data_IF_380097880052
#
_entry.id   IF_380097880052
#
_cell.length_a   1.000
_cell.length_b   1.000
_cell.length_c   1.000
_cell.angle_alpha   90.00
_cell.angle_beta   90.00
_cell.angle_gamma   90.00
#
_symmetry.space_group_name_H-M   'P 1'
#
loop_
_entity.id
_entity.type
_entity.pdbx_description
1 polymer ?
#
# COMPACT_ATOMS: atom_id res chain seq x y z
N UNK A 1 -31.73 -46.10 -34.84
CA UNK A 1 -31.97 -44.61 -34.78
C UNK A 1 -32.16 -43.06 -33.22
N UNK A 2 -33.82 -43.60 -33.10
CA UNK A 2 -34.29 -43.32 -31.69
C UNK A 2 -33.57 -43.00 -30.82
N UNK A 3 -33.06 -44.53 -30.35
CA UNK A 3 -32.16 -44.70 -29.28
C UNK A 3 -30.68 -44.25 -28.78
N UNK A 4 -30.38 -44.01 -30.14
CA UNK A 4 -28.85 -43.31 -30.15
C UNK A 4 -28.97 -42.13 -30.12
N UNK A 5 -30.18 -41.41 -30.66
CA UNK A 5 -29.87 -39.81 -30.15
C UNK A 5 -30.63 -39.49 -29.20
N UNK A 6 -31.94 -40.18 -28.41
CA UNK A 6 -31.78 -39.86 -26.77
C UNK A 6 -30.79 -40.07 -25.59
N UNK A 7 -30.06 -41.06 -26.57
CA UNK A 7 -28.42 -41.55 -25.35
C UNK A 7 -27.34 -40.10 -25.92
N UNK A 8 -27.37 -39.67 -27.04
CA UNK A 8 -26.57 -38.19 -27.15
C UNK A 8 -27.22 -37.21 -26.61
N UNK A 9 -28.61 -37.16 -26.69
CA UNK A 9 -29.66 -36.04 -26.06
C UNK A 9 -28.98 -35.85 -24.62
N UNK A 10 -28.90 -37.42 -23.57
CA UNK A 10 -29.03 -37.13 -22.16
C UNK A 10 -27.50 -36.80 -22.10
N UNK A 11 -26.40 -37.67 -23.02
CA UNK A 11 -25.33 -37.28 -22.24
C UNK A 11 -24.74 -35.52 -22.60
N UNK A 12 -25.81 -34.63 -23.23
CA UNK A 12 -25.68 -33.77 -23.70
C UNK A 12 -26.00 -32.82 -22.77
N UNK A 13 -26.87 -33.37 -21.45
CA UNK A 13 -27.73 -32.80 -20.41
C UNK A 13 -26.45 -32.97 -19.24
N UNK A 14 -26.08 -33.83 -19.37
CA UNK A 14 -24.97 -34.27 -17.94
C UNK A 14 -23.91 -33.41 -18.36
N UNK A 15 -23.45 -32.74 -19.70
CA UNK A 15 -22.08 -32.13 -19.98
C UNK A 15 -22.74 -30.54 -19.76
N UNK A 16 -24.03 -30.28 -19.30
CA UNK A 16 -24.34 -28.53 -19.46
C UNK A 16 -24.34 -28.31 -18.29
N UNK A 17 -24.00 -29.21 -17.36
CA UNK A 17 -23.93 -28.32 -15.29
C UNK A 17 -22.87 -28.30 -14.57
N UNK A 18 -22.21 -27.72 -15.01
CA UNK A 18 -21.01 -27.69 -14.59
C UNK A 18 -21.25 -26.63 -13.43
N UNK A 19 -21.64 -26.69 -12.03
CA UNK A 19 -21.31 -25.52 -11.47
C UNK A 19 -20.47 -25.12 -10.95
N UNK A 20 -19.27 -24.83 -11.61
CA UNK A 20 -18.18 -24.43 -11.53
C UNK A 20 -18.00 -22.76 -12.37
N UNK A 21 -18.22 -21.68 -11.15
CA UNK A 21 -18.58 -20.29 -11.19
C UNK A 21 -16.95 -19.52 -11.92
N UNK A 22 -15.85 -20.33 -11.99
CA UNK A 22 -14.76 -19.88 -12.28
C UNK A 22 -14.21 -20.69 -14.00
N UNK A 23 -13.61 -19.74 -14.86
CA UNK A 23 -13.34 -19.98 -15.92
C UNK A 23 -12.06 -21.52 -16.25
N UNK A 24 -12.26 -21.68 -17.45
CA UNK A 24 -11.24 -23.24 -17.63
C UNK A 24 -9.92 -22.76 -17.46
N UNK A 25 -9.81 -21.20 -18.08
CA UNK A 25 -8.17 -21.02 -17.99
C UNK A 25 -7.46 -20.64 -16.82
N UNK A 26 -8.65 -20.32 -15.58
CA UNK A 26 -8.07 -20.02 -14.36
C UNK A 26 -8.07 -21.70 -14.06
N UNK A 27 -8.19 -22.72 -14.72
CA UNK A 27 -7.57 -24.00 -13.59
C UNK A 27 -6.48 -23.91 -13.74
N UNK A 28 -5.76 -24.40 -12.62
CA UNK A 28 -4.53 -24.44 -12.59
C UNK A 28 -3.98 -23.83 -11.79
N UNK A 29 -4.48 -22.63 -12.00
CA UNK A 29 -3.83 -21.44 -11.21
C UNK A 29 -4.43 -20.96 -9.33
N UNK A 30 -3.53 -20.61 -8.44
CA UNK A 30 -3.98 -20.47 -7.05
C UNK A 30 -4.50 -19.12 -7.24
N UNK A 31 -5.63 -18.82 -7.14
CA UNK A 31 -6.55 -17.64 -7.31
C UNK A 31 -7.67 -18.20 -5.90
N UNK A 32 -7.02 -16.81 -5.28
CA UNK A 32 -8.23 -16.55 -4.22
C UNK A 32 -9.09 -15.85 -4.41
N UNK A 33 -10.80 -15.69 -3.91
CA UNK A 33 -11.54 -14.75 -4.47
C UNK A 33 -12.50 -14.41 -3.32
N UNK A 34 -12.72 -13.20 -3.15
CA UNK A 34 -12.90 -12.06 -1.92
C UNK A 34 -13.96 -11.27 -2.33
N UNK A 35 -14.18 -10.56 -1.56
CA UNK A 35 -15.29 -9.76 -1.86
C UNK A 35 -15.07 -8.21 -0.96
N UNK A 36 -15.20 -6.91 -1.70
CA UNK A 36 -15.41 -5.92 -0.93
C UNK A 36 -17.10 -5.07 -0.79
N UNK A 37 -17.18 -4.71 0.43
CA UNK A 37 -18.81 -3.57 0.03
C UNK A 37 -18.50 -2.67 -0.02
N UNK A 38 -17.22 -1.04 0.01
CA UNK A 38 -17.29 -0.36 -0.20
C UNK A 38 -16.34 -0.22 -1.00
N UNK A 39 -16.14 1.04 -2.60
CA UNK A 39 -14.56 1.26 -2.76
C UNK A 39 -14.11 2.11 -2.15
N UNK A 40 -12.94 1.67 -2.35
CA UNK A 40 -11.67 2.45 -1.16
C UNK A 40 -11.51 3.64 -2.18
N UNK A 41 -11.42 4.58 -1.39
CA UNK A 41 -11.62 5.82 -1.42
C UNK A 41 -9.61 6.37 -1.77
N UNK A 42 -8.85 5.90 -0.76
CA UNK A 42 -8.05 6.33 -1.24
C UNK A 42 -6.50 4.78 -1.11
N UNK A 43 -6.17 4.40 -2.13
CA UNK A 43 -5.03 3.50 -2.22
C UNK A 43 -3.55 4.15 -1.53
N UNK A 44 -3.26 5.47 -2.13
CA UNK A 44 -1.75 6.41 -1.52
C UNK A 44 -2.08 5.99 0.10
N UNK A 45 -0.80 5.08 0.41
CA UNK A 45 -0.82 5.12 2.33
C UNK A 45 -0.67 5.90 2.77
N UNK A 46 -0.40 7.56 2.45
CA UNK A 46 -0.47 8.64 3.41
C UNK A 46 -2.03 9.13 3.58
N UNK A 47 -3.07 8.58 3.01
CA UNK A 47 -4.20 8.95 3.01
C UNK A 47 -4.95 7.89 3.73
N UNK A 48 -5.08 7.03 3.16
CA UNK A 48 -5.74 5.73 3.75
C UNK A 48 -5.91 5.27 5.06
N UNK A 49 -7.16 4.74 5.54
CA UNK A 49 -7.73 5.25 6.92
C UNK A 49 -8.59 3.93 6.83
N UNK A 50 -9.05 3.85 5.72
CA UNK A 50 -10.59 2.17 6.26
C UNK A 50 -9.67 1.02 6.04
N UNK A 51 -10.77 -0.16 7.15
CA UNK A 51 -10.27 -0.94 6.80
C UNK A 51 -10.45 -2.02 5.33
N UNK A 52 -11.50 -0.99 4.81
CA UNK A 52 -11.51 -1.97 3.24
C UNK A 52 -10.52 -1.05 2.30
N UNK A 53 -9.72 -0.16 2.35
CA UNK A 53 -8.27 0.45 1.63
C UNK A 53 -7.11 -0.47 1.94
N UNK A 54 -7.29 -0.92 3.38
CA UNK A 54 -5.79 -1.48 3.99
C UNK A 54 -6.30 -2.96 3.26
N UNK A 55 -7.28 -3.56 2.76
CA UNK A 55 -7.46 -4.85 2.25
C UNK A 55 -6.22 -5.34 1.08
N UNK A 56 -6.35 -3.88 0.44
CA UNK A 56 -5.65 -3.50 -0.76
C UNK A 56 -4.30 -3.41 -0.03
N UNK A 57 -3.78 -2.33 0.41
CA UNK A 57 -2.56 -1.49 0.18
C UNK A 57 -1.50 -2.71 1.13
N UNK A 58 -2.09 -3.13 2.18
CA UNK A 58 -1.21 -4.28 2.81
C UNK A 58 -1.04 -5.37 1.95
N UNK A 59 -1.44 -5.77 1.26
CA UNK A 59 -1.19 -6.97 -0.14
C UNK A 59 0.30 -5.59 -1.36
N UNK A 60 0.37 -4.35 -1.28
CA UNK A 60 1.23 -4.08 -2.64
C UNK A 60 2.14 -2.95 -1.40
N UNK A 61 1.99 -2.79 -0.50
CA UNK A 61 2.81 -1.85 0.69
C UNK A 61 3.92 -1.96 1.58
N UNK A 62 5.29 -2.55 1.68
CA UNK A 62 5.93 -2.84 3.02
C UNK A 62 6.59 -1.89 3.40
N UNK A 63 5.94 -1.73 5.21
CA UNK A 63 6.13 -1.04 6.40
C UNK A 63 7.60 -1.93 6.65
N UNK A 64 8.83 -0.84 7.23
CA UNK A 64 9.87 -1.44 7.84
C UNK A 64 9.68 -3.12 8.75
N UNK A 65 8.76 -2.79 9.50
CA UNK A 65 8.10 -3.70 10.33
C UNK A 65 6.80 -4.49 10.42
N UNK A 66 6.39 -5.61 10.33
CA UNK A 66 4.99 -6.20 10.33
C UNK A 66 4.59 -6.83 11.42
N UNK A 67 3.40 -7.28 11.63
CA UNK A 67 2.75 -8.57 12.65
C UNK A 67 3.19 -9.62 12.11
N UNK A 68 3.95 -10.54 13.02
CA UNK A 68 3.89 -11.73 12.63
C UNK A 68 2.40 -13.22 12.33
N UNK A 69 2.43 -13.20 11.94
CA UNK A 69 1.41 -13.81 11.08
C UNK A 69 0.67 -14.71 12.12
N UNK A 70 1.29 -15.55 12.84
CA UNK A 70 0.93 -16.72 13.55
C UNK A 70 1.04 -16.41 15.42
N UNK A 71 1.45 -15.34 15.72
CA UNK A 71 1.75 -15.35 16.90
C UNK A 71 0.86 -14.58 17.84
N UNK A 72 0.18 -15.01 18.96
CA UNK A 72 -0.95 -14.38 20.14
C UNK A 72 0.02 -14.64 21.56
N UNK A 73 -0.62 -13.30 22.31
CA UNK A 73 -0.39 -12.02 21.81
C UNK A 73 0.31 -11.52 20.69
N UNK A 74 0.01 -10.27 19.53
CA UNK A 74 0.25 -10.01 18.28
C UNK A 74 2.19 -9.51 19.17
N UNK A 75 2.88 -10.08 17.92
CA UNK A 75 4.37 -9.71 17.99
C UNK A 75 4.62 -8.95 16.66
N UNK A 76 5.64 -8.35 16.49
CA UNK A 76 6.56 -7.59 15.46
C UNK A 76 7.64 -8.06 15.09
N UNK A 77 7.74 -8.07 13.86
CA UNK A 77 8.83 -8.83 13.52
C UNK A 77 9.37 -8.07 12.38
N UNK A 78 10.49 -7.80 11.90
CA UNK A 78 11.43 -6.95 10.70
C UNK A 78 10.61 -7.76 9.12
N UNK A 79 10.22 -6.90 8.44
CA UNK A 79 9.64 -7.05 7.57
C UNK A 79 10.63 -6.42 5.95
N UNK A 80 11.14 -4.86 5.62
CA UNK A 80 12.31 -4.72 4.75
C UNK A 80 12.88 -4.12 5.62
N UNK A 81 13.20 -3.92 6.91
CA UNK A 81 14.06 -4.19 8.13
C UNK A 81 15.05 -5.45 8.05
N UNK A 82 16.49 -5.05 8.55
CA UNK A 82 17.36 -6.28 8.88
C UNK A 82 17.15 -6.87 10.09
N UNK A 83 16.83 -5.85 10.84
CA UNK A 83 16.24 -6.21 12.10
C UNK A 83 14.87 -5.53 12.69
N UNK A 84 14.89 -5.75 13.97
CA UNK A 84 13.70 -4.46 14.90
C UNK A 84 14.36 -3.65 15.27
N UNK A 85 14.03 -2.29 15.02
CA UNK A 85 14.52 -1.04 15.36
C UNK A 85 14.09 -0.76 17.07
N UNK A 86 15.25 -0.70 17.94
CA UNK A 86 15.09 -0.35 18.67
C UNK A 86 14.93 1.09 19.01
N UNK A 87 15.05 1.83 20.18
CA UNK A 87 14.83 3.22 20.35
C UNK A 87 15.93 3.35 20.88
N UNK A 88 16.19 4.37 21.20
CA UNK A 88 17.83 4.98 21.94
C UNK A 88 17.12 6.19 22.63
N UNK A 89 17.07 6.24 24.34
CA UNK A 89 16.43 7.50 24.85
C UNK A 89 17.82 8.29 25.01
N UNK A 90 17.27 9.71 24.94
CA UNK A 90 18.57 10.64 25.26
C UNK A 90 17.48 11.74 25.99
N UNK A 91 18.64 11.82 27.18
CA UNK A 91 18.48 13.46 28.28
C UNK A 91 18.51 14.38 27.57
N UNK A 92 18.46 15.59 28.20
CA UNK A 92 18.71 16.93 27.36
C UNK A 92 19.77 17.50 27.62
N UNK A 93 20.91 17.02 27.99
CA UNK A 93 22.23 16.92 28.06
C UNK A 93 22.96 16.17 26.46
N UNK A 94 21.87 15.07 26.14
CA UNK A 94 22.28 14.53 25.09
C UNK A 94 22.90 13.15 25.33
N UNK A 95 22.71 12.80 26.28
CA UNK A 95 23.33 11.41 27.14
C UNK A 95 21.98 10.02 27.11
N UNK A 96 23.23 9.10 26.33
CA UNK A 96 21.85 7.81 26.32
C UNK A 96 21.34 7.46 27.52
N UNK A 97 19.68 6.66 27.39
CA UNK A 97 19.30 6.64 28.71
C UNK A 97 19.42 5.24 28.57
N UNK A 98 18.96 4.32 29.54
CA UNK A 98 18.19 3.17 29.91
C UNK A 98 17.05 3.21 29.20
N UNK A 99 16.65 1.72 28.48
CA UNK A 99 15.69 1.62 27.76
C UNK A 99 14.17 2.22 28.78
N UNK A 100 14.08 2.00 29.96
CA UNK A 100 13.21 1.92 31.12
C UNK A 100 13.01 3.23 31.77
N UNK A 101 13.94 4.31 31.23
CA UNK A 101 14.17 5.27 32.06
C UNK A 101 12.26 6.39 31.63
N UNK A 102 12.08 6.94 32.32
CA UNK A 102 11.06 7.72 33.09
C UNK A 102 11.14 8.94 31.75
N UNK A 103 9.39 8.83 31.60
CA UNK A 103 9.27 9.69 30.40
C UNK A 103 9.52 11.01 30.66
N UNK A 104 9.56 11.96 31.56
CA UNK A 104 9.89 12.99 32.22
C UNK A 104 11.24 14.08 31.86
N UNK A 105 12.36 12.72 32.11
CA UNK A 105 13.51 12.75 31.77
C UNK A 105 14.09 12.43 30.47
N UNK A 106 12.98 11.75 29.63
CA UNK A 106 13.45 11.54 27.80
C UNK A 106 12.77 12.83 26.85
N UNK A 107 13.96 13.45 26.35
CA UNK A 107 13.96 14.67 25.91
C UNK A 107 14.23 14.06 23.99
N UNK A 108 14.64 13.40 23.85
CA UNK A 108 14.62 12.72 22.10
C UNK A 108 14.72 11.17 22.29
N UNK A 109 14.01 10.30 21.60
CA UNK A 109 14.20 9.64 20.98
C UNK A 109 14.79 9.00 19.35
N UNK A 110 15.21 8.15 19.64
CA UNK A 110 16.07 7.66 18.36
C UNK A 110 15.66 6.82 17.35
N UNK A 111 15.00 6.63 16.48
CA UNK A 111 15.08 4.85 16.14
C UNK A 111 16.20 5.12 14.58
N UNK A 112 16.96 3.92 14.62
CA UNK A 112 18.01 3.94 13.15
C UNK A 112 17.39 2.87 12.83
N UNK A 113 16.95 2.78 11.44
CA UNK A 113 16.50 1.35 10.90
C UNK A 113 17.20 1.21 9.61
N UNK A 114 17.82 0.09 9.55
CA UNK A 114 19.22 -0.69 8.07
C UNK A 114 17.66 -1.51 7.28
N UNK A 115 17.75 -1.28 6.65
CA UNK A 115 16.85 -1.70 5.04
C UNK A 115 17.69 -3.22 4.49
N UNK A 116 17.16 -4.12 4.11
CA UNK A 116 17.43 -5.14 3.08
C UNK A 116 18.09 -4.81 1.87
N UNK A 117 18.88 -5.09 1.33
CA UNK A 117 19.36 -4.72 -0.50
C UNK A 117 18.69 -5.42 -1.42
N UNK A 118 18.14 -6.75 -0.75
CA UNK A 118 17.37 -7.29 -1.76
C UNK A 118 15.58 -7.18 -2.31
N UNK A 119 15.51 -6.03 -1.61
CA UNK A 119 13.98 -5.27 -2.01
C UNK A 119 13.72 -4.08 -3.07
N UNK A 120 12.81 -4.91 -4.13
CA UNK A 120 12.42 -4.05 -5.17
C UNK A 120 11.35 -3.59 -5.03
N UNK A 121 10.97 -2.45 -5.95
CA UNK A 121 9.67 -2.01 -6.32
C UNK A 121 9.15 -3.01 -7.14
N UNK A 122 7.81 -2.95 -8.06
CA UNK A 122 7.72 -3.65 -8.77
C UNK A 122 7.86 -2.55 -10.32
N UNK A 123 7.24 -2.98 -11.68
CA UNK A 123 7.68 -2.93 -12.48
C UNK A 123 6.52 -1.55 -12.73
N UNK A 124 7.42 -0.22 -12.97
CA UNK A 124 6.56 0.62 -13.21
C UNK A 124 6.89 1.80 -14.26
N UNK A 125 6.25 2.37 -15.24
CA UNK A 125 6.87 3.43 -16.01
C UNK A 125 7.42 4.63 -15.20
N UNK A 126 7.42 5.27 -13.54
CA UNK A 126 7.43 6.48 -13.14
C UNK A 126 9.16 5.93 -13.40
N UNK A 127 9.68 4.70 -13.26
CA UNK A 127 10.96 4.34 -13.15
C UNK A 127 11.53 4.49 -14.52
N UNK A 128 10.72 4.01 -15.58
CA UNK A 128 11.04 3.85 -17.04
C UNK A 128 12.27 5.31 -17.55
N UNK A 129 13.56 5.20 -17.91
CA UNK A 129 14.60 5.85 -18.40
C UNK A 129 14.64 6.24 -20.04
N UNK A 130 15.19 7.43 -20.53
CA UNK A 130 15.43 7.23 -21.57
C UNK A 130 17.48 7.37 -21.09
N UNK A 131 18.19 6.50 -22.86
CA UNK A 131 19.26 6.58 -22.77
C UNK A 131 20.23 7.30 -22.50
N UNK A 132 19.87 9.06 -22.14
CA UNK A 132 20.40 9.94 -21.62
C UNK A 132 20.55 9.64 -19.97
N UNK A 133 19.77 8.96 -19.65
CA UNK A 133 19.68 8.62 -18.15
C UNK A 133 18.36 9.55 -17.46
N UNK A 134 17.45 10.38 -18.58
CA UNK A 134 16.21 11.13 -17.99
C UNK A 134 15.36 10.29 -17.99
N UNK A 135 14.09 10.34 -16.84
CA UNK A 135 12.93 9.66 -16.73
C UNK A 135 11.89 9.82 -18.22
N UNK A 136 11.88 8.83 -18.52
CA UNK A 136 10.73 8.75 -20.11
C UNK A 136 9.43 9.32 -19.89
N UNK A 137 8.59 8.54 -18.40
CA UNK A 137 7.19 9.56 -18.60
C UNK A 137 7.28 10.59 -17.32
N UNK A 138 8.45 11.40 -17.24
CA UNK A 138 8.21 12.29 -16.52
C UNK A 138 8.15 13.31 -17.48
N UNK A 139 7.32 14.06 -17.40
CA UNK A 139 6.46 14.39 -18.99
C UNK A 139 6.64 15.93 -18.49
N UNK A 140 6.66 17.25 -19.60
CA UNK A 140 6.93 18.67 -18.98
C UNK A 140 5.37 19.13 -19.14
N UNK A 141 5.48 20.11 -18.59
CA UNK A 141 3.78 20.65 -18.62
C UNK A 141 2.74 21.12 -19.79
N UNK A 142 1.81 20.73 -20.10
CA UNK A 142 0.76 20.76 -21.38
C UNK A 142 1.12 19.33 -22.55
N UNK A 143 1.99 18.05 -21.85
CA UNK A 143 2.34 16.98 -22.77
C UNK A 143 1.31 16.15 -22.04
N UNK A 144 0.64 14.88 -22.52
CA UNK A 144 0.24 14.13 -22.38
C UNK A 144 0.60 13.06 -22.72
N UNK A 145 -0.11 11.65 -22.02
CA UNK A 145 -0.16 10.46 -22.27
C UNK A 145 -0.68 9.89 -23.15
N UNK A 146 -0.48 8.76 -24.21
CA UNK A 146 -1.41 8.17 -24.91
C UNK A 146 -2.58 7.97 -24.22
N UNK A 147 -3.79 7.86 -25.20
CA UNK A 147 -5.06 7.17 -23.73
C UNK A 147 -4.93 5.98 -24.06
N UNK A 148 -5.09 5.74 -21.85
CA UNK A 148 -4.57 4.95 -21.60
C UNK A 148 -5.41 5.01 -20.43
N UNK A 149 -5.77 3.43 -19.41
CA UNK A 149 -6.89 3.35 -18.39
C UNK A 149 -5.55 2.59 -17.24
N UNK A 150 -4.46 2.41 -17.20
CA UNK A 150 -3.41 1.82 -16.45
C UNK A 150 -2.97 2.48 -16.62
N UNK A 151 -1.56 2.09 -15.46
CA UNK A 151 -0.22 3.13 -15.90
C UNK A 151 0.40 2.00 -17.00
N UNK A 152 0.44 0.65 -16.43
CA UNK A 152 1.28 -0.20 -17.32
C UNK A 152 0.80 -0.26 -18.63
N UNK A 153 0.03 0.13 -19.26
CA UNK A 153 -0.08 -0.03 -20.67
C UNK A 153 0.70 1.33 -21.05
N UNK A 154 1.34 1.96 -20.71
CA UNK A 154 2.34 2.59 -20.68
C UNK A 154 3.53 1.66 -21.20
N UNK A 155 4.29 1.71 -22.87
CA UNK A 155 4.94 0.77 -23.04
C UNK A 155 6.68 1.30 -22.08
N UNK A 156 7.57 0.32 -22.12
CA UNK A 156 8.80 0.47 -20.97
C UNK A 156 8.71 1.13 -19.61
N UNK A 157 8.67 -0.03 -19.46
CA UNK A 157 8.32 0.09 -17.96
C UNK A 157 9.68 0.23 -16.85
N UNK A 158 10.09 0.36 -16.23
CA UNK A 158 11.59 -0.50 -15.15
C UNK A 158 11.37 -0.49 -13.49
N UNK A 159 12.46 -0.84 -13.04
CA UNK A 159 11.98 -0.74 -11.64
C UNK A 159 13.68 -0.63 -11.10
N UNK A 160 13.48 -0.64 -9.21
CA UNK A 160 14.57 -0.08 -8.77
C UNK A 160 14.28 -0.41 -7.40
N UNK A 161 15.52 -0.77 -6.76
CA UNK A 161 16.15 -1.25 -4.93
C UNK A 161 15.70 -0.29 -4.17
N UNK A 162 14.65 -0.52 -3.55
CA UNK A 162 14.67 0.18 -2.15
C UNK A 162 15.33 0.73 -1.54
N UNK A 163 15.57 2.20 -1.05
CA UNK A 163 16.51 3.02 -0.63
C UNK A 163 15.73 3.20 0.80
N UNK A 164 16.55 4.38 1.40
CA UNK A 164 15.78 4.65 3.04
C UNK A 164 15.48 5.91 2.36
N UNK A 165 16.18 6.90 1.69
CA UNK A 165 15.43 8.16 1.01
C UNK A 165 14.13 7.69 0.60
N UNK A 166 13.18 6.35 0.28
CA UNK A 166 11.52 6.44 -0.25
C UNK A 166 11.01 6.42 1.40
N UNK A 167 11.34 6.05 2.37
CA UNK A 167 10.62 6.23 3.80
C UNK A 167 10.86 7.54 4.28
N UNK A 168 11.71 7.89 4.33
CA UNK A 168 11.74 9.65 4.37
C UNK A 168 11.29 10.29 3.51
N UNK A 169 11.24 10.15 2.06
CA UNK A 169 10.67 10.82 1.48
C UNK A 169 8.65 10.44 1.77
N UNK A 170 8.61 9.60 2.40
CA UNK A 170 7.32 9.36 2.46
C UNK A 170 6.90 10.03 4.25
N UNK A 171 7.56 9.37 4.92
CA UNK A 171 7.26 10.86 6.34
C UNK A 171 6.89 12.08 5.95
N UNK A 172 8.30 12.63 4.78
CA UNK A 172 7.83 14.46 4.46
C UNK A 172 6.00 14.07 3.67
N UNK A 173 5.62 13.32 2.92
CA UNK A 173 4.50 13.45 2.83
C UNK A 173 3.62 13.28 3.32
N UNK A 174 3.64 12.48 4.22
CA UNK A 174 2.84 12.67 5.65
C UNK A 174 2.43 13.99 6.11
N UNK A 175 3.60 14.79 5.84
CA UNK A 175 3.28 16.51 6.74
C UNK A 175 2.86 17.52 5.26
N UNK A 176 2.52 16.61 4.08
CA UNK A 176 2.79 17.69 2.98
C UNK A 176 1.27 18.26 3.05
N UNK A 177 1.15 19.66 2.81
CA UNK A 177 -0.49 20.47 3.12
C UNK A 177 -1.37 20.47 2.16
N UNK A 178 -0.95 19.94 0.56
CA UNK A 178 -2.12 19.04 -0.29
C UNK A 178 -2.26 17.38 -0.35
N UNK A 179 -1.69 16.91 0.92
CA UNK A 179 -2.05 15.98 1.30
C UNK A 179 -2.73 15.47 2.74
N UNK A 180 -4.35 15.08 2.41
CA UNK A 180 -5.02 14.94 3.42
C UNK A 180 -4.64 13.41 4.43
N UNK A 181 -3.12 14.00 5.12
CA UNK A 181 -3.20 12.89 6.11
C UNK A 181 -3.97 12.68 7.22
N UNK A 182 -4.33 11.69 7.42
CA UNK A 182 -5.51 11.68 9.11
C UNK A 182 -4.62 11.67 10.04
N UNK A 183 -3.33 11.12 10.28
CA UNK A 183 -2.62 10.78 11.48
C UNK A 183 -1.24 11.69 11.27
N UNK A 184 -1.64 13.04 10.57
CA UNK A 184 -0.79 13.92 10.54
C UNK A 184 -0.95 14.55 12.13
N UNK A 185 -1.99 15.07 12.92
CA UNK A 185 -2.14 15.79 14.07
C UNK A 185 -1.53 15.38 15.21
N UNK A 186 -1.80 13.79 15.23
CA UNK A 186 -0.85 12.69 15.80
C UNK A 186 1.01 12.81 15.66
N UNK A 187 0.87 12.45 14.72
CA UNK A 187 2.61 12.42 14.40
C UNK A 187 3.28 14.10 14.89
N UNK A 188 2.34 15.03 14.33
CA UNK A 188 3.37 16.56 14.90
C UNK A 188 3.65 16.81 16.08
N UNK A 189 2.77 16.08 17.35
CA UNK A 189 3.38 15.78 18.48
C UNK A 189 4.39 14.73 18.93
N UNK A 190 4.78 14.22 17.96
CA UNK A 190 5.90 13.58 18.39
C UNK A 190 7.12 13.30 17.29
N UNK A 191 6.85 13.59 16.13
CA UNK A 191 8.13 13.66 15.22
C UNK A 191 8.67 14.90 15.37
N UNK A 192 10.34 14.97 15.11
CA UNK A 192 11.01 16.05 15.29
C UNK A 192 10.88 17.28 14.13
N UNK A 193 10.63 18.44 14.02
CA UNK A 193 10.28 19.75 13.25
C UNK A 193 9.09 19.21 12.43
N UNK A 194 8.57 18.19 12.55
CA UNK A 194 7.11 17.56 12.05
C UNK A 194 6.47 19.01 11.20
N UNK A 195 5.98 19.50 12.65
CA UNK A 195 5.01 20.97 12.17
C UNK A 195 6.01 21.95 11.43
N UNK A 196 6.82 22.57 11.60
CA UNK A 196 7.69 23.25 11.22
C UNK A 196 7.71 22.88 9.70
N UNK A 197 8.40 21.89 9.68
CA UNK A 197 8.10 21.04 8.33
C UNK A 197 7.31 21.74 6.79
N UNK A 198 5.71 21.24 7.81
CA UNK A 198 4.95 21.17 7.17
C UNK A 198 4.80 22.67 6.64
N UNK A 199 5.03 24.07 7.74
CA UNK A 199 4.49 25.06 7.61
C UNK A 199 5.43 25.97 6.86
N UNK A 200 6.56 25.56 6.36
CA UNK A 200 7.36 25.46 5.29
C UNK A 200 6.47 24.83 3.81
N UNK A 201 6.68 23.60 3.81
CA UNK A 201 5.82 23.26 2.39
C UNK A 201 4.71 24.40 2.30
N UNK A 202 4.05 24.32 3.17
CA UNK A 202 2.36 25.67 3.12
C UNK A 202 3.02 26.72 2.47
N UNK A 203 3.90 27.50 3.29
CA UNK A 203 4.86 28.83 2.55
C UNK A 203 4.92 28.72 0.75
N UNK A 204 5.53 27.76 0.84
CA UNK A 204 6.44 27.22 -0.61
C UNK A 204 5.38 26.95 -1.88
N UNK A 205 4.16 26.52 -1.21
CA UNK A 205 2.47 26.42 -2.49
C UNK A 205 2.14 27.39 -2.21
N UNK A 206 2.22 28.43 -0.92
CA UNK A 206 1.35 29.45 -1.09
C UNK A 206 2.11 30.72 -2.21
N UNK A 207 3.35 30.36 -2.43
CA UNK A 207 4.72 31.31 -3.12
C UNK A 207 4.29 30.81 -4.76
N UNK A 208 4.03 29.97 -4.77
CA UNK A 208 3.85 29.24 -6.26
C UNK A 208 2.26 29.74 -6.66
N UNK A 209 1.47 29.82 -6.09
CA UNK A 209 -0.19 30.16 -6.30
C UNK A 209 0.12 31.09 -6.32
N UNK A 210 0.67 32.04 -5.52
CA UNK A 210 0.75 33.92 -5.49
C UNK A 210 1.40 34.69 -6.58
N UNK A 211 2.46 33.64 -7.28
CA UNK A 211 3.34 34.11 -8.27
C UNK A 211 2.20 33.65 -9.60
N UNK A 212 1.95 32.90 -9.78
CA UNK A 212 0.64 32.29 -10.77
C UNK A 212 -0.45 33.09 -10.78
N UNK A 213 -1.31 33.38 -9.81
CA UNK A 213 -2.25 34.50 -9.77
C UNK A 213 -1.60 35.80 -10.41
N UNK A 214 -0.46 36.05 -9.87
CA UNK A 214 0.00 37.68 -10.50
C UNK A 214 0.30 37.71 -11.91
N UNK A 215 1.22 36.46 -12.36
CA UNK A 215 0.75 36.19 -13.74
C UNK A 215 -0.41 36.30 -14.55
N UNK A 216 -1.16 35.39 -14.46
CA UNK A 216 -2.37 34.91 -14.39
C UNK A 216 -3.34 36.62 -14.67
N UNK A 217 -3.60 37.65 -13.88
CA UNK A 217 -4.00 38.88 -13.73
C UNK A 217 -5.75 38.58 -13.21
N UNK A 218 -6.28 39.32 -13.53
CA UNK A 218 -8.06 39.48 -13.37
C UNK A 218 -8.79 38.09 -13.25
N UNK A 219 -8.54 37.58 -14.63
CA UNK A 219 -8.99 36.10 -15.50
C UNK A 219 -8.12 34.76 -14.41
N UNK A 220 -7.36 34.94 -13.51
CA UNK A 220 -6.62 33.67 -13.19
C UNK A 220 -7.88 32.90 -12.22
N UNK A 221 -8.03 31.67 -12.74
CA UNK A 221 -8.43 30.61 -11.73
C UNK A 221 -7.70 29.40 -11.26
N UNK A 222 -7.57 29.39 -10.31
CA UNK A 222 -6.10 28.63 -9.78
C UNK A 222 -6.76 26.83 -10.31
N UNK A 223 -7.99 26.93 -10.21
CA UNK A 223 -8.18 25.53 -10.12
C UNK A 223 -8.14 24.83 -11.49
N UNK A 224 -8.37 26.03 -12.46
CA UNK A 224 -8.05 25.45 -13.72
C UNK A 224 -6.41 25.29 -14.54
N UNK A 225 -5.87 26.72 -13.74
CA UNK A 225 -4.41 26.41 -13.61
C UNK A 225 -3.82 25.02 -12.97
N UNK A 226 -4.21 24.96 -11.95
CA UNK A 226 -3.62 23.56 -11.35
C UNK A 226 -3.80 22.23 -12.06
N UNK A 227 -5.16 21.92 -12.68
CA UNK A 227 -5.65 21.42 -13.24
C UNK A 227 -4.35 20.87 -14.91
N UNK A 228 -3.68 21.99 -15.10
CA UNK A 228 -2.64 21.96 -16.40
C UNK A 228 -1.18 22.00 -15.52
N UNK A 229 -1.21 22.67 -14.60
CA UNK A 229 0.38 23.22 -13.88
C UNK A 229 0.08 22.54 -12.80
N UNK A 230 -0.11 21.68 -12.41
CA UNK A 230 -0.52 21.10 -10.77
C UNK A 230 1.35 21.78 -10.25
N UNK A 231 0.26 21.70 -8.93
CA UNK A 231 2.29 22.23 -7.41
C UNK A 231 2.36 20.70 -7.50
N UNK A 232 3.62 21.04 -7.54
CA UNK A 232 5.06 19.96 -7.21
C UNK A 232 5.52 20.64 -6.72
N UNK A 233 6.28 19.53 -5.93
CA UNK A 233 7.42 20.03 -4.53
C UNK A 233 7.95 18.46 -4.36
N UNK A 234 9.97 18.85 -5.14
CA UNK A 234 10.67 17.65 -4.77
C UNK A 234 10.81 17.90 -3.16
N UNK A 235 9.91 16.91 -2.27
CA UNK A 235 10.54 17.04 -1.02
C UNK A 235 11.98 16.43 -0.15
N UNK A 236 12.18 16.35 -1.29
CA UNK A 236 13.99 15.28 -1.36
C UNK A 236 14.97 17.20 -0.83
N UNK A 237 14.15 18.17 -1.47
CA UNK A 237 15.25 19.39 -1.10
C UNK A 237 14.67 20.05 -0.02
N UNK A 238 13.63 19.60 0.74
CA UNK A 238 13.31 20.23 2.10
C UNK A 238 13.83 19.46 3.51
N UNK A 239 14.67 19.96 4.08
CA UNK A 239 15.24 19.19 5.07
C UNK A 239 13.78 19.03 6.44
N UNK A 240 13.73 17.83 7.13
CA UNK A 240 12.86 17.42 8.25
C UNK A 240 13.98 17.06 9.24
N UNK A 241 13.88 17.49 10.29
CA UNK A 241 14.66 17.16 11.29
C UNK A 241 14.52 15.15 11.87
N UNK A 242 12.91 15.50 12.00
CA UNK A 242 13.04 13.88 12.57
C UNK A 242 12.61 12.94 11.40
N UNK A 243 13.26 13.11 10.07
CA UNK A 243 13.20 11.73 9.13
C UNK A 243 14.54 12.42 8.32
N UNK A 244 15.56 11.40 8.20
CA UNK A 244 16.58 11.58 7.76
C UNK A 244 17.41 10.42 7.42
N UNK A 245 17.56 10.61 5.94
CA UNK A 245 18.88 9.59 5.40
C UNK A 245 20.38 9.62 5.88
N UNK A 246 20.48 7.90 6.52
CA UNK A 246 21.50 8.02 6.77
C UNK A 246 22.59 7.49 5.94
N UNK A 247 22.23 6.87 5.18
CA UNK A 247 23.20 6.24 3.90
C UNK A 247 21.83 5.49 2.75
N UNK A 248 22.30 4.94 2.11
CA UNK A 248 21.54 4.72 1.03
C UNK A 248 20.13 3.58 1.23
N UNK A 249 20.90 3.26 2.53
CA UNK A 249 19.97 1.43 3.25
C UNK A 249 19.29 1.75 4.53
N UNK A 250 20.44 2.88 5.31
CA UNK A 250 19.40 3.40 6.79
C UNK A 250 19.17 4.78 6.70
N UNK A 251 17.87 4.96 7.12
CA UNK A 251 17.31 6.27 7.81
C UNK A 251 17.09 6.22 9.42
N UNK A 252 16.85 7.45 9.49
CA UNK A 252 16.11 7.56 11.00
C UNK A 252 15.32 8.36 11.59
N UNK A 253 14.71 8.16 12.61
CA UNK A 253 13.57 8.66 12.83
C UNK A 253 13.65 9.10 13.96
N UNK A 254 13.59 10.25 14.26
CA UNK A 254 13.65 11.39 15.75
C UNK A 254 12.22 11.91 16.56
N UNK A 255 11.78 11.42 17.39
CA UNK A 255 11.19 11.65 18.49
C UNK A 255 11.05 12.74 19.50
N UNK A 256 10.71 14.44 19.49
CA UNK A 256 10.66 15.39 20.62
C UNK A 256 10.51 14.55 21.84
N UNK A 257 9.99 13.08 21.93
CA UNK A 257 9.60 12.98 23.33
C UNK A 257 8.89 11.26 23.42
N UNK A 258 9.57 11.06 24.53
CA UNK A 258 8.95 9.20 24.29
C UNK A 258 7.32 8.96 24.26
N UNK A 259 7.53 7.90 23.17
CA UNK A 259 6.32 7.27 22.56
C UNK A 259 6.39 5.79 22.31
N UNK A 260 6.14 5.07 23.37
CA UNK A 260 6.20 3.76 23.53
C UNK A 260 5.79 2.67 22.37
N UNK A 261 4.60 3.76 22.07
CA UNK A 261 3.74 3.19 21.24
C UNK A 261 3.89 3.10 19.69
N UNK A 262 5.26 4.15 19.55
CA UNK A 262 5.59 4.47 18.35
C UNK A 262 5.88 3.44 17.25
N UNK A 263 6.37 2.27 17.90
CA UNK A 263 6.70 0.99 16.87
C UNK A 263 6.16 0.56 16.15
N UNK A 264 4.82 0.68 16.69
CA UNK A 264 3.46 -0.24 15.95
C UNK A 264 3.04 0.43 15.01
N UNK A 265 3.46 2.01 14.79
CA UNK A 265 3.11 3.07 13.64
C UNK A 265 4.10 2.63 12.27
N UNK A 266 5.19 2.10 12.93
CA UNK A 266 6.72 1.72 11.95
C UNK A 266 5.77 0.30 11.18
N UNK A 267 4.72 -0.21 11.84
CA UNK A 267 3.90 -1.91 10.95
C UNK A 267 3.09 -1.38 10.53
N UNK A 268 2.47 0.52 9.99
CA UNK A 268 1.41 0.98 9.19
C UNK A 268 1.78 0.90 7.96
N UNK A 269 1.09 1.09 7.28
CA UNK A 269 1.42 1.31 6.15
C UNK A 269 1.67 3.08 5.69
N UNK A 270 0.78 3.67 6.59
CA UNK A 270 1.37 5.27 6.57
C UNK A 270 3.07 5.15 6.23
N UNK A 271 3.86 4.13 6.92
CA UNK A 271 5.06 4.28 6.80
C UNK A 271 5.87 3.43 6.27
N UNK A 272 5.01 3.03 5.19
CA UNK A 272 5.75 2.32 3.94
C UNK A 272 6.24 3.31 3.06
N UNK A 273 7.49 2.96 2.17
CA UNK A 273 8.05 3.60 1.21
C UNK A 273 7.37 4.35 0.08
N UNK A 274 7.71 5.52 -0.03
CA UNK A 274 7.18 5.96 -1.49
C UNK A 274 8.68 6.52 -1.94
N UNK A 275 8.67 5.99 -3.42
CA UNK A 275 9.59 6.66 -4.40
C UNK A 275 9.10 7.82 -4.94
N UNK A 276 10.36 8.81 -5.04
CA UNK A 276 10.03 9.95 -5.12
C UNK A 276 9.20 10.16 -7.51
N UNK A 277 10.01 9.07 -7.72
CA UNK A 277 9.53 9.36 -8.87
C UNK A 277 8.26 8.75 -9.36
N UNK A 278 7.51 8.07 -8.58
CA UNK A 278 5.93 7.77 -8.21
C UNK A 278 5.22 8.60 -7.56
N UNK A 279 5.35 9.75 -7.19
CA UNK A 279 4.81 10.54 -6.54
C UNK A 279 4.97 11.43 -7.64
N UNK A 280 6.29 12.22 -8.46
CA UNK A 280 6.09 13.01 -9.62
C UNK A 280 5.53 12.55 -10.51
N UNK A 281 5.45 11.16 -10.71
CA UNK A 281 4.86 10.81 -12.33
C UNK A 281 3.66 11.14 -11.86
N UNK A 282 2.92 10.73 -10.60
CA UNK A 282 1.26 10.76 -10.46
C UNK A 282 0.83 12.36 -10.31
N UNK A 283 1.46 13.62 -9.98
CA UNK A 283 1.35 14.59 -10.22
C UNK A 283 1.39 15.29 -10.75
N UNK A 284 2.07 14.69 -12.35
CA UNK A 284 2.17 15.50 -13.10
C UNK A 284 0.95 15.77 -13.86
N UNK A 285 0.20 16.69 -14.73
CA UNK A 285 -1.09 17.18 -15.56
C UNK A 285 -1.06 15.97 -16.66
N UNK A 286 -0.42 14.96 -17.47
CA UNK A 286 -0.58 14.04 -18.46
C UNK A 286 -1.32 13.25 -17.85
N UNK A 287 -0.87 12.67 -15.84
CA UNK A 287 -1.63 11.63 -15.42
C UNK A 287 -2.74 12.19 -15.21
N UNK A 288 -3.15 13.68 -14.25
CA UNK A 288 -3.99 13.91 -13.63
C UNK A 288 -5.02 13.71 -15.13
N UNK A 289 -5.22 14.28 -15.95
CA UNK A 289 -5.84 14.21 -17.11
C UNK A 289 -6.67 13.56 -17.44
N UNK A 290 -5.87 11.94 -17.26
CA UNK A 290 -6.58 10.62 -17.56
C UNK A 290 -7.01 10.22 -15.96
N UNK A 291 -7.08 10.62 -15.23
CA UNK A 291 -7.08 10.21 -13.94
C UNK A 291 -6.36 8.72 -13.28
N UNK A 292 -4.92 9.16 -13.82
CA UNK A 292 -4.01 7.99 -13.34
C UNK A 292 -3.54 8.40 -12.44
N UNK A 293 -3.80 8.27 -10.73
CA UNK A 293 -3.59 9.17 -10.05
C UNK A 293 -2.95 7.56 -8.76
N UNK A 294 -1.97 8.22 -7.72
CA UNK A 294 -2.08 7.40 -6.66
C UNK A 294 -2.88 6.73 -5.86
N UNK A 295 -3.86 7.16 -5.72
CA UNK A 295 -5.05 6.94 -5.05
C UNK A 295 -5.89 5.51 -5.80
N UNK A 296 -5.49 5.23 -6.73
CA UNK A 296 -6.14 4.40 -7.97
C UNK A 296 -5.31 3.00 -8.53
N UNK A 297 -3.23 3.32 -8.61
CA UNK A 297 -2.78 2.63 -8.94
C UNK A 297 -1.30 2.70 -8.15
N UNK A 298 -1.60 2.09 -6.98
CA UNK A 298 -0.54 2.33 -6.30
C UNK A 298 0.82 1.39 -6.57
N UNK A 299 1.70 2.12 -5.90
CA UNK A 299 3.16 1.42 -6.40
C UNK A 299 4.32 0.86 -5.29
N UNK A 300 3.92 -0.29 -4.61
CA UNK A 300 4.85 -0.38 -3.43
C UNK A 300 6.07 -1.80 -4.11
N UNK A 301 6.24 -2.32 -3.26
CA UNK A 301 7.60 -3.35 -2.99
C UNK A 301 7.02 -4.68 -2.54
N UNK A 302 5.78 -5.08 -2.13
CA UNK A 302 4.99 -5.75 -1.60
C UNK A 302 4.95 -7.57 -2.57
N UNK A 303 3.87 -8.01 -2.36
CA UNK A 303 3.60 -9.73 -2.70
C UNK A 303 3.05 -9.87 -4.20
N UNK A 304 2.05 -8.41 -3.87
CA UNK A 304 1.07 -8.11 -4.76
C UNK A 304 1.05 -6.92 -5.70
N UNK A 305 0.48 -6.85 -6.79
CA UNK A 305 0.75 -5.76 -7.55
C UNK A 305 -0.74 -5.69 -8.20
N UNK A 306 -1.45 -4.60 -8.43
CA UNK A 306 -2.79 -4.17 -8.84
C UNK A 306 -3.07 -3.69 -10.47
N UNK A 307 -3.38 -4.95 -10.78
CA UNK A 307 -3.48 -5.69 -12.30
C UNK A 307 -4.60 -4.86 -12.62
N UNK A 308 -5.47 -4.63 -11.84
CA UNK A 308 -6.67 -4.44 -12.39
C UNK A 308 -7.65 -3.38 -10.79
N UNK A 309 -8.23 -2.21 -11.96
CA UNK A 309 -8.99 -1.64 -11.01
C UNK A 309 -10.37 -1.19 -11.32
N UNK A 310 -10.97 -1.55 -11.08
CA UNK A 310 -12.68 -1.44 -12.03
C UNK A 310 -13.38 -1.50 -9.98
N UNK A 311 -13.52 -0.11 -9.38
CA UNK A 311 -13.68 -0.26 -8.09
C UNK A 311 -15.25 -0.49 -8.14
N UNK A 312 -15.85 -0.01 -8.87
CA UNK A 312 -17.22 -0.59 -8.75
C UNK A 312 -17.79 -1.71 -9.30
N UNK A 313 -16.91 -2.80 -9.77
CA UNK A 313 -17.20 -4.22 -10.35
C UNK A 313 -16.20 -5.23 -9.69
N UNK A 314 -14.57 -4.91 -9.60
CA UNK A 314 -13.90 -5.79 -9.56
C UNK A 314 -12.12 -5.60 -9.27
N UNK A 315 -11.92 -5.56 -8.45
CA UNK A 315 -10.08 -5.35 -8.38
C UNK A 315 -9.09 -6.51 -8.38
N UNK A 316 -8.28 -6.78 -9.10
CA UNK A 316 -7.70 -7.81 -9.06
C UNK A 316 -5.95 -7.81 -8.71
N UNK A 317 -5.41 -8.07 -7.70
CA UNK A 317 -4.16 -8.52 -7.22
C UNK A 317 -3.14 -9.12 -7.82
N UNK A 318 -2.21 -9.25 -8.47
CA UNK A 318 -1.67 -10.13 -8.96
C UNK A 318 0.10 -10.59 -8.61
N UNK A 319 0.34 -11.55 -8.55
CA UNK A 319 1.70 -11.93 -7.60
C UNK A 319 2.86 -10.81 -8.30
N UNK A 320 3.31 -10.35 -7.86
CA UNK A 320 4.57 -9.46 -8.27
C UNK A 320 5.51 -10.29 -7.92
N UNK A 321 6.57 -10.71 -9.49
CA UNK A 321 7.78 -11.50 -10.23
C UNK A 321 8.55 -10.97 -9.65
N UNK A 322 8.81 -9.78 -9.00
CA UNK A 322 10.16 -9.19 -8.12
C UNK A 322 10.12 -9.25 -6.78
N UNK A 323 8.83 -9.49 -6.15
CA UNK A 323 9.10 -9.89 -4.66
C UNK A 323 10.24 -10.35 -3.75
N UNK A 324 10.89 -9.94 -2.88
CA UNK A 324 12.09 -10.65 -2.37
C UNK A 324 11.15 -11.59 -1.68
N UNK A 325 12.81 -12.65 -1.42
CA UNK A 325 12.31 -14.10 -0.81
C UNK A 325 11.69 -13.85 1.05
N UNK A 326 10.52 -14.19 0.44
CA UNK A 326 10.14 -14.88 1.97
C UNK A 326 9.23 -15.92 2.50
N UNK A 327 9.41 -16.36 3.64
CA UNK A 327 8.74 -17.94 4.03
C UNK A 327 7.67 -17.30 4.57
N UNK A 328 6.78 -18.49 4.49
CA UNK A 328 5.95 -18.79 5.91
C UNK A 328 6.66 -18.81 7.01
N UNK A 329 5.85 -18.33 8.52
CA UNK A 329 6.86 -18.68 9.76
C UNK A 329 6.81 -19.97 10.24
N UNK A 330 7.75 -20.32 10.67
CA UNK A 330 8.22 -22.16 11.09
C UNK A 330 7.65 -22.11 12.97
N UNK A 331 7.56 -21.35 13.34
CA UNK A 331 7.43 -20.76 14.27
C UNK A 331 5.87 -20.11 14.83
N UNK A 332 4.77 -20.30 15.66
CA UNK A 332 3.68 -19.74 15.81
C UNK A 332 3.32 -19.54 17.07
N UNK A 333 2.30 -19.02 17.18
CA UNK A 333 1.22 -19.26 18.72
C UNK A 333 1.82 -21.27 19.71
N UNK A 334 1.46 -21.10 21.17
CA UNK A 334 1.45 -22.03 21.53
C UNK A 334 0.00 -22.92 20.81
N UNK A 335 0.37 -24.66 20.10
CA UNK A 335 -1.53 -25.06 20.01
C UNK A 335 -1.02 -24.88 18.65
N UNK A 336 -0.79 -23.75 17.76
CA UNK A 336 -0.79 -23.95 15.97
C UNK A 336 0.02 -25.47 15.37
N UNK A 337 0.57 -26.04 15.92
CA UNK A 337 1.10 -26.88 15.63
C UNK A 337 -0.04 -27.69 15.55
N UNK A 338 -0.53 -28.46 16.46
CA UNK A 338 -1.91 -29.05 16.44
C UNK A 338 -3.31 -28.75 15.65
N UNK A 339 -2.88 -27.46 15.69
CA UNK A 339 -3.66 -27.08 14.28
C UNK A 339 -3.06 -26.83 12.95
N UNK A 340 -2.53 -27.06 12.69
CA UNK A 340 -1.79 -27.79 11.41
C UNK A 340 -1.04 -26.37 10.26
N UNK A 341 -1.41 -25.09 11.52
CA UNK A 341 -1.02 -23.84 11.17
C UNK A 341 0.59 -23.52 10.76
N UNK A 342 1.35 -24.75 11.06
CA UNK A 342 3.00 -25.07 10.64
C UNK A 342 3.14 -25.14 9.17
N UNK A 343 2.49 -26.24 8.86
CA UNK A 343 2.36 -27.53 7.50
C UNK A 343 3.31 -26.77 6.09
N UNK A 344 3.00 -25.28 6.31
CA UNK A 344 3.55 -24.40 4.94
C UNK A 344 5.03 -23.84 5.62
N UNK A 345 5.22 -23.67 6.52
CA UNK A 345 6.69 -23.66 7.67
C UNK A 345 7.64 -23.79 6.18
N UNK A 346 8.43 -22.59 6.49
CA UNK A 346 9.56 -21.96 5.36
C UNK A 346 9.19 -22.47 3.61
N UNK A 347 7.97 -21.99 3.39
CA UNK A 347 7.43 -22.28 1.72
C UNK A 347 7.56 -20.78 1.43
N UNK A 348 8.27 -20.43 0.54
CA UNK A 348 8.16 -19.56 -0.37
C UNK A 348 6.75 -18.51 -0.36
N UNK A 349 6.10 -17.61 0.24
CA UNK A 349 5.48 -16.60 -0.07
C UNK A 349 5.57 -15.76 -1.57
N UNK A 350 4.41 -15.18 -2.11
CA UNK A 350 3.28 -15.57 -1.42
C UNK A 350 2.39 -16.66 -2.35
N UNK A 351 1.64 -17.51 -1.80
CA UNK A 351 1.40 -18.92 -2.26
C UNK A 351 0.33 -18.79 -3.14
N UNK A 352 -0.33 -17.83 -3.54
CA UNK A 352 -1.53 -17.41 -4.50
C UNK A 352 -0.89 -16.76 -5.71
N UNK A 353 -1.41 -17.18 -6.63
CA UNK A 353 -0.94 -16.50 -7.76
C UNK A 353 -1.58 -15.14 -8.27
N UNK A 354 -2.82 -14.98 -7.70
CA UNK A 354 -3.59 -13.74 -8.19
C UNK A 354 -4.92 -14.04 -6.84
N UNK A 355 -4.91 -12.71 -6.19
CA UNK A 355 -6.87 -12.48 -5.81
C UNK A 355 -7.49 -11.43 -6.44
N UNK A 356 -8.87 -11.65 -6.26
CA UNK A 356 -9.71 -10.98 -7.11
C UNK A 356 -10.49 -10.58 -5.95
N UNK A 357 -11.37 -10.25 -6.10
CA UNK A 357 -11.94 -8.72 -5.08
C UNK A 357 -13.46 -7.92 -5.99
N UNK A 358 -14.53 -8.70 -5.54
CA UNK A 358 -15.74 -8.63 -6.08
C UNK A 358 -16.98 -7.69 -5.29
N UNK A 359 -17.11 -6.42 -5.83
CA UNK A 359 -17.79 -5.49 -5.27
C UNK A 359 -19.12 -6.09 -4.78
N UNK A 360 -19.11 -6.53 -3.43
CA UNK A 360 -20.91 -6.75 -2.96
C UNK A 360 -20.84 -6.24 -2.01
N UNK A 361 -22.03 -4.91 -2.29
CA UNK A 361 -22.69 -4.50 -1.49
C UNK A 361 -23.70 -4.99 -0.03
N UNK A 362 -24.19 -5.79 -0.28
CA UNK A 362 -25.56 -6.40 0.67
C UNK A 362 -24.81 -8.16 1.13
N UNK A 363 -25.14 -8.40 2.25
CA UNK A 363 -24.68 -9.22 3.20
C UNK A 363 -25.32 -10.59 2.47
N UNK A 364 -26.74 -10.64 1.88
CA UNK A 364 -27.19 -12.15 1.94
C UNK A 364 -27.21 -12.54 0.09
N UNK A 365 -26.90 -11.14 -0.90
CA UNK A 365 -26.38 -12.13 -2.09
C UNK A 365 -25.02 -12.45 -2.03
N UNK A 366 -24.29 -11.77 -1.02
CA UNK A 366 -22.82 -12.14 -0.85
C UNK A 366 -22.46 -13.97 0.20
N UNK A 367 -23.52 -13.64 0.96
CA UNK A 367 -23.42 -15.46 1.78
C UNK A 367 -24.30 -16.35 0.51
N UNK A 368 -25.17 -16.13 -0.18
CA UNK A 368 -25.88 -17.04 -0.89
C UNK A 368 -24.46 -17.27 -2.03
N UNK A 369 -23.78 -16.39 -3.18
CA UNK A 369 -23.01 -16.87 -3.64
C UNK A 369 -21.72 -17.70 -2.93
N UNK A 370 -21.62 -17.07 -1.93
CA UNK A 370 -20.27 -18.13 -1.15
C UNK A 370 -20.50 -19.86 -0.89
N UNK A 371 -22.26 -19.59 -0.82
CA UNK A 371 -22.47 -21.30 -0.53
C UNK A 371 -22.59 -21.84 -1.87
N UNK A 372 -22.36 -20.87 -2.94
CA UNK A 372 -22.32 -21.61 -4.25
C UNK A 372 -21.49 -21.61 -5.06
N UNK A 373 -20.10 -21.38 -4.12
CA UNK A 373 -18.25 -21.31 -4.26
C UNK A 373 -18.03 -20.52 -4.95
N UNK A 374 -18.50 -19.32 -5.07
CA UNK A 374 -18.22 -18.28 -5.86
C UNK A 374 -16.84 -16.84 -5.13
N UNK A 375 -16.92 -17.33 -3.53
CA UNK A 375 -15.95 -16.69 -2.91
C UNK A 375 -15.60 -17.86 -2.03
N UNK A 376 -13.81 -17.99 -1.57
CA UNK A 376 -13.42 -18.50 -0.83
C UNK A 376 -13.72 -18.14 0.64
N UNK A 377 -14.13 -17.07 1.07
CA UNK A 377 -14.45 -16.03 2.62
C UNK A 377 -15.63 -15.42 2.06
N UNK A 378 -16.48 -15.49 3.68
CA UNK A 378 -17.47 -14.45 3.27
C UNK A 378 -17.43 -14.21 5.00
N UNK A 379 -17.86 -12.67 5.84
CA UNK A 379 -18.80 -12.69 6.37
C UNK A 379 -19.72 -13.28 6.73
N UNK A 380 -20.23 -13.89 8.00
CA UNK A 380 -21.22 -13.33 8.63
C UNK A 380 -22.23 -12.28 8.94
N UNK A 381 -23.46 -11.79 8.54
CA UNK A 381 -23.73 -11.14 9.00
C UNK A 381 -24.79 -11.18 9.26
N UNK A 382 -25.92 -10.71 10.14
CA UNK A 382 -26.58 -10.25 10.96
C UNK A 382 -28.05 -11.14 10.76
N UNK A 383 -28.53 -11.10 8.61
CA UNK A 383 -29.51 -11.30 8.38
C UNK A 383 -29.04 -12.58 7.92
N UNK A 384 -27.82 -13.73 7.70
CA UNK A 384 -27.76 -14.45 7.96
C UNK A 384 -27.22 -15.45 9.11
N UNK A 385 -26.75 -14.79 10.49
CA UNK A 385 -26.31 -15.61 11.47
C UNK A 385 -26.95 -16.77 11.92
N UNK A 386 -28.44 -16.90 11.46
CA UNK A 386 -29.44 -18.04 11.68
C UNK A 386 -28.90 -19.57 10.59
N UNK A 387 -28.77 -19.12 9.82
CA UNK A 387 -28.33 -20.10 8.55
C UNK A 387 -27.20 -20.49 8.92
N UNK A 388 -26.52 -19.74 9.23
CA UNK A 388 -24.48 -19.63 9.36
C UNK A 388 -24.16 -20.34 10.76
N UNK A 389 -24.87 -20.36 11.76
CA UNK A 389 -24.70 -20.49 13.39
C UNK A 389 -25.75 -21.53 13.79
N UNK A 390 -25.19 -22.71 13.65
CA UNK A 390 -26.59 -23.61 14.56
C UNK A 390 -25.99 -23.27 16.12
N UNK A 391 -26.59 -23.19 17.09
CA UNK A 391 -26.54 -23.45 18.49
C UNK A 391 -27.11 -24.79 19.30
N UNK A 392 -26.10 -25.56 18.76
CA UNK A 392 -26.75 -26.89 19.76
C UNK A 392 -27.01 -26.58 21.11
N UNK A 393 -28.21 -26.97 21.92
CA UNK A 393 -28.81 -26.64 22.96
C UNK A 393 -28.35 -27.64 23.75
#
# INVERSE_FOLDING_TARGET
MLRLLVLLFVSFIFAACTNNPYRPDEAGRNIYYDTFSEEPKHLDPARAYSSDEYKFINQIYEPAIQYHYLKRPYALTPLTAVAMPMPELYDANGRLLPADAPNDVVVRVVYEITLRPDIRYQDHPAFARRSDGTYRWHLPAGASFPNIDHPNALPEQDRRGLRAEDYVYQIKRLAHPLIECPIFPLLANYIDGFTAFRQTIEKEVDRIRAARRQAGGVFYNQEADERVHPVYLDLRQYNLPGAQVVNDLTFRITLSKKYPQFIYWLAMPFFAPMPWEADRFYTQSAALAQNIILDRFPVGTGPFTLAMNRPNYRMVLRRNPHFHPETYPRVGAPGDQGLDLLADGGKRLPFLDEVVYVLEKESVPRWNKFLQGYYDASGIGSDVFDQAVQVSA
#
